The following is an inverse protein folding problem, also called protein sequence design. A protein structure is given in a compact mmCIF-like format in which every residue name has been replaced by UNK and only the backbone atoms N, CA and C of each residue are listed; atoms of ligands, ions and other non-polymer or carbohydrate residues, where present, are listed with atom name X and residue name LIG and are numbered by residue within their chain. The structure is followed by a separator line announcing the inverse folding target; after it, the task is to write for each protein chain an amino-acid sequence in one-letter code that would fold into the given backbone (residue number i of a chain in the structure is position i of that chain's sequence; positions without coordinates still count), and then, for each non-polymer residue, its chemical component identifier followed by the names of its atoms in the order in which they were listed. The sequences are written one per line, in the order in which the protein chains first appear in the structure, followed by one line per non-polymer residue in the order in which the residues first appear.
data_IF_421688043279
#
_entry.id   IF_421688043279
#
_cell.length_a   1.000
_cell.length_b   1.000
_cell.length_c   1.000
_cell.angle_alpha   90.00
_cell.angle_beta   90.00
_cell.angle_gamma   90.00
#
_symmetry.space_group_name_H-M   'P 1'
#
loop_
_entity.id
_entity.type
_entity.pdbx_description
1 polymer ?
#
# COMPACT_ATOMS: atom_id res chain seq x y z
N UNK A 1 -14.11 -63.53 -9.25
CA UNK A 1 -13.62 -62.87 -7.83
C UNK A 1 -12.38 -62.01 -7.98
N UNK A 2 -12.61 -60.52 -7.73
CA UNK A 2 -11.07 -59.74 -7.78
C UNK A 2 -11.42 -59.00 -9.39
N UNK A 3 -12.06 -58.09 -9.22
CA UNK A 3 -11.75 -56.78 -9.83
C UNK A 3 -11.08 -55.65 -8.87
N UNK A 4 -10.28 -55.40 -9.08
CA UNK A 4 -8.90 -54.23 -8.91
C UNK A 4 -9.58 -53.20 -8.75
N UNK A 5 -9.27 -52.61 -7.27
CA UNK A 5 -10.10 -51.04 -6.77
C UNK A 5 -9.15 -50.11 -7.84
N UNK A 6 -9.38 -49.30 -8.70
CA UNK A 6 -8.52 -48.11 -9.03
C UNK A 6 -8.51 -47.06 -8.01
N UNK A 7 -7.73 -46.70 -7.12
CA UNK A 7 -7.81 -45.81 -6.21
C UNK A 7 -7.16 -44.55 -7.22
N UNK A 8 -8.25 -43.39 -7.08
CA UNK A 8 -8.22 -42.66 -8.04
C UNK A 8 -7.27 -42.13 -6.88
N UNK A 9 -6.24 -41.60 -6.62
CA UNK A 9 -5.72 -40.14 -6.20
C UNK A 9 -6.15 -39.08 -6.55
N UNK A 10 -6.43 -38.58 -5.83
CA UNK A 10 -6.78 -36.95 -5.42
C UNK A 10 -5.94 -35.95 -5.59
N UNK A 11 -5.67 -35.40 -6.87
CA UNK A 11 -5.00 -34.66 -7.30
C UNK A 11 -5.12 -33.49 -6.34
N UNK A 12 -3.89 -33.54 -5.51
CA UNK A 12 -3.44 -32.28 -5.03
C UNK A 12 -4.11 -30.74 -5.28
N UNK A 13 -5.32 -30.07 -4.85
CA UNK A 13 -6.17 -29.04 -5.06
C UNK A 13 -4.71 -27.83 -5.39
N UNK A 14 -4.81 -27.49 -6.63
CA UNK A 14 -4.06 -26.87 -7.34
C UNK A 14 -4.51 -25.67 -6.53
N UNK A 15 -3.28 -24.84 -5.92
CA UNK A 15 -3.80 -23.90 -5.16
C UNK A 15 -3.99 -22.96 -6.46
N UNK A 16 -5.20 -22.19 -6.28
CA UNK A 16 -5.72 -21.16 -7.13
C UNK A 16 -4.83 -20.51 -8.32
N UNK A 17 -4.34 -20.85 -9.07
CA UNK A 17 -3.83 -19.97 -9.62
C UNK A 17 -4.62 -19.04 -10.76
N UNK A 18 -4.18 -18.33 -10.39
CA UNK A 18 -5.50 -17.00 -10.78
C UNK A 18 -5.77 -17.35 -12.64
N UNK A 19 -7.30 -17.71 -12.82
CA UNK A 19 -7.94 -17.88 -13.22
C UNK A 19 -7.95 -17.11 -13.93
N UNK A 20 -7.33 -15.89 -15.13
CA UNK A 20 -7.84 -15.35 -16.02
C UNK A 20 -9.34 -15.31 -16.68
N UNK A 21 -9.48 -14.26 -16.98
CA UNK A 21 -11.03 -14.41 -17.44
C UNK A 21 -10.67 -14.58 -19.10
N UNK A 22 -11.49 -15.83 -19.72
CA UNK A 22 -11.08 -16.37 -21.02
C UNK A 22 -10.79 -15.05 -22.10
N UNK A 23 -11.56 -13.88 -22.12
CA UNK A 23 -10.89 -13.41 -22.68
C UNK A 23 -9.91 -11.64 -22.22
N UNK A 24 -9.58 -12.25 -21.35
CA UNK A 24 -8.31 -11.31 -20.99
C UNK A 24 -6.72 -11.88 -21.14
N UNK A 25 -5.86 -10.87 -21.11
CA UNK A 25 -4.62 -11.11 -21.35
C UNK A 25 -3.71 -10.54 -20.03
N UNK A 26 -2.20 -10.53 -19.92
CA UNK A 26 -1.73 -9.58 -18.80
C UNK A 26 -0.71 -8.61 -19.63
N UNK A 27 -1.14 -7.60 -18.91
CA UNK A 27 -0.22 -6.51 -19.60
C UNK A 27 1.06 -6.43 -18.82
N UNK A 28 2.08 -6.34 -18.71
CA UNK A 28 3.40 -5.92 -17.84
C UNK A 28 3.08 -5.28 -17.65
N UNK A 29 3.46 -4.74 -16.40
CA UNK A 29 3.52 -3.02 -16.00
C UNK A 29 4.56 -2.78 -15.03
N UNK A 30 5.35 -1.48 -15.16
CA UNK A 30 6.29 -1.22 -14.69
C UNK A 30 5.95 -0.04 -14.68
N UNK A 31 7.30 0.63 -13.40
CA UNK A 31 7.27 1.85 -13.21
C UNK A 31 9.01 2.55 -12.66
N UNK A 32 9.31 3.50 -12.99
CA UNK A 32 10.38 4.14 -12.32
C UNK A 32 10.03 5.67 -11.97
N UNK A 33 10.92 5.80 -10.71
CA UNK A 33 10.53 6.81 -10.16
C UNK A 33 11.69 7.58 -10.56
N UNK A 34 11.89 9.47 -10.84
CA UNK A 34 12.68 10.18 -11.45
C UNK A 34 12.96 11.35 -10.28
N UNK A 35 13.83 11.96 -10.02
CA UNK A 35 14.09 13.39 -9.56
C UNK A 35 14.41 13.18 -7.60
N UNK A 36 14.73 11.60 -7.44
CA UNK A 36 14.93 11.01 -6.14
C UNK A 36 16.10 12.24 -5.78
N UNK A 37 17.39 11.67 -6.87
CA UNK A 37 18.37 12.38 -6.08
C UNK A 37 18.44 13.91 -5.55
N UNK A 38 17.37 15.13 -6.24
CA UNK A 38 16.78 16.30 -5.44
C UNK A 38 16.78 16.44 -4.31
N UNK A 39 16.59 15.16 -3.32
CA UNK A 39 16.20 14.66 -2.06
C UNK A 39 17.35 14.07 -1.49
N UNK A 40 18.47 14.22 -1.37
CA UNK A 40 19.42 13.43 -0.37
C UNK A 40 19.04 13.27 0.47
N UNK A 41 18.65 14.20 1.56
CA UNK A 41 18.38 13.88 3.08
C UNK A 41 17.34 12.96 3.16
N UNK A 42 16.28 12.18 1.73
CA UNK A 42 15.66 11.07 2.53
C UNK A 42 15.93 10.16 1.60
N UNK A 43 15.62 8.77 2.34
CA UNK A 43 14.96 7.53 1.34
C UNK A 43 13.77 7.35 1.19
N UNK A 44 13.62 7.30 0.06
CA UNK A 44 11.86 6.51 -0.55
C UNK A 44 11.70 5.16 -0.83
N UNK A 45 10.58 4.92 0.00
CA UNK A 45 10.42 3.41 -0.45
C UNK A 45 8.61 3.51 -0.75
N UNK A 46 8.47 2.34 -1.64
CA UNK A 46 7.13 2.04 -2.00
C UNK A 46 6.78 0.60 -0.72
N UNK A 47 5.73 1.44 -0.47
CA UNK A 47 5.09 0.38 0.54
C UNK A 47 3.35 0.24 0.13
N UNK A 48 2.26 -0.66 0.67
CA UNK A 48 2.70 -1.99 0.50
C UNK A 48 3.35 -2.35 -0.52
N UNK A 49 4.79 -3.79 -0.56
CA UNK A 49 4.69 -4.47 -1.83
C UNK A 49 3.97 -5.43 -2.12
N UNK A 50 3.24 -6.21 -1.39
CA UNK A 50 3.08 -7.28 -1.55
C UNK A 50 1.12 -7.04 -0.73
N UNK A 51 0.13 -7.79 -1.37
CA UNK A 51 -1.39 -7.32 -0.64
C UNK A 51 -2.40 -8.52 -0.67
N UNK A 52 -3.06 -8.73 0.08
CA UNK A 52 -3.86 -9.86 -0.16
C UNK A 52 -4.70 -9.37 -1.21
N UNK A 53 -5.44 -10.62 -1.70
CA UNK A 53 -6.98 -10.32 -2.47
C UNK A 53 -7.68 -9.59 -2.32
N UNK A 54 -7.55 -8.83 -0.47
CA UNK A 54 -8.49 -6.94 -0.37
C UNK A 54 -8.01 -6.33 -0.27
N UNK A 55 -6.35 -5.98 -0.88
CA UNK A 55 -5.46 -5.13 -0.55
C UNK A 55 -5.22 -4.83 0.51
N UNK A 56 -5.51 -5.72 1.38
CA UNK A 56 -5.01 -5.06 2.71
C UNK A 56 -3.40 -5.96 3.24
N UNK A 57 -2.61 -5.33 3.71
CA UNK A 57 -1.16 -5.66 4.10
C UNK A 57 -1.30 -7.72 4.34
N UNK A 58 -0.67 -8.20 3.34
CA UNK A 58 -0.15 -9.72 3.57
C UNK A 58 0.02 -10.29 5.01
N UNK A 59 0.53 -9.30 6.06
CA UNK A 59 0.60 -9.48 7.26
C UNK A 59 -0.61 -9.63 8.15
N UNK A 60 -1.68 -9.55 7.63
CA UNK A 60 -3.07 -9.49 8.49
C UNK A 60 -4.17 -10.50 7.87
N UNK A 61 -3.55 -11.47 6.82
CA UNK A 61 -4.64 -12.45 5.87
C UNK A 61 -4.02 -13.57 7.12
N UNK A 62 -4.28 -14.61 7.57
CA UNK A 62 -4.39 -15.94 8.14
C UNK A 62 -5.17 -16.60 6.99
N UNK A 63 -4.98 -17.05 5.97
CA UNK A 63 -5.75 -17.38 4.83
C UNK A 63 -5.88 -19.39 4.97
N UNK A 64 -5.79 -19.60 6.68
CA UNK A 64 -5.67 -20.91 6.79
C UNK A 64 -4.79 -21.72 5.89
N UNK A 65 -4.13 -21.13 5.65
CA UNK A 65 -3.16 -22.08 4.75
C UNK A 65 -1.61 -22.32 5.23
N UNK A 66 -1.44 -23.48 5.65
CA UNK A 66 -0.23 -23.87 6.60
C UNK A 66 0.54 -22.42 6.71
N UNK A 67 0.70 -22.80 8.37
CA UNK A 67 1.35 -21.36 8.88
C UNK A 67 3.17 -21.07 8.58
N UNK A 68 3.88 -21.95 7.64
CA UNK A 68 4.54 -21.98 6.91
C UNK A 68 4.82 -20.67 5.82
N UNK A 69 3.47 -20.55 5.58
CA UNK A 69 2.77 -19.47 4.00
C UNK A 69 3.10 -17.94 4.50
N UNK A 70 2.60 -17.83 6.11
CA UNK A 70 2.15 -16.96 6.77
C UNK A 70 3.27 -15.99 6.76
N UNK A 71 4.64 -16.71 7.41
CA UNK A 71 5.86 -16.38 8.04
C UNK A 71 6.67 -16.13 6.65
N UNK A 72 6.56 -16.44 5.36
CA UNK A 72 7.39 -16.56 4.76
C UNK A 72 7.74 -15.65 3.38
N UNK A 73 6.27 -15.54 2.77
CA UNK A 73 6.33 -14.68 1.40
C UNK A 73 6.75 -13.54 1.52
N UNK A 74 7.17 -12.63 2.63
CA UNK A 74 8.20 -11.13 2.75
C UNK A 74 8.37 -11.09 3.44
N UNK A 75 10.04 -11.26 3.80
CA UNK A 75 10.38 -10.46 4.43
C UNK A 75 11.64 -9.64 4.63
N UNK A 76 10.70 -8.19 3.90
CA UNK A 76 10.15 -7.24 3.21
C UNK A 76 9.14 -6.99 2.47
N UNK A 77 8.08 -6.17 2.80
CA UNK A 77 7.40 -6.00 2.84
C UNK A 77 7.09 -4.39 1.88
N UNK A 78 8.66 -3.67 1.60
CA UNK A 78 8.62 -2.44 1.03
C UNK A 78 9.35 -2.55 -0.03
N UNK A 79 9.49 -1.42 -0.80
CA UNK A 79 10.91 -1.67 -1.22
C UNK A 79 11.31 -0.13 -1.84
N UNK A 80 12.88 -0.20 -1.01
CA UNK A 80 13.35 0.97 -1.83
C UNK A 80 13.35 1.73 -3.55
N UNK A 81 13.38 2.77 -3.08
CA UNK A 81 13.23 3.41 -4.63
C UNK A 81 14.50 4.09 -5.13
N UNK A 82 15.19 3.66 -5.68
CA UNK A 82 16.54 4.14 -6.59
C UNK A 82 16.31 4.44 -7.92
N UNK A 83 17.12 5.32 -7.82
CA UNK A 83 16.63 6.34 -9.20
C UNK A 83 16.80 5.51 -11.00
N UNK A 84 16.25 5.82 -11.50
CA UNK A 84 16.55 5.03 -13.06
C UNK A 84 16.25 3.50 -12.95
N UNK A 85 15.96 3.03 -11.45
CA UNK A 85 15.43 1.68 -11.53
C UNK A 85 13.41 0.97 -11.90
N UNK A 86 14.00 0.26 -12.93
CA UNK A 86 12.89 0.15 -13.34
C UNK A 86 11.95 -1.09 -12.36
N UNK A 87 10.75 -0.83 -12.05
CA UNK A 87 10.00 -1.33 -11.01
C UNK A 87 9.01 -2.19 -11.36
N UNK A 88 8.48 -3.03 -10.95
CA UNK A 88 7.18 -4.28 -11.20
C UNK A 88 6.47 -4.90 -10.07
N UNK A 89 4.98 -4.55 -10.30
CA UNK A 89 4.23 -4.26 -9.17
C UNK A 89 3.50 -5.54 -9.42
N UNK A 90 3.36 -6.22 -8.73
CA UNK A 90 2.47 -7.29 -8.18
C UNK A 90 0.68 -7.19 -8.17
N UNK A 91 0.04 -7.96 -8.87
CA UNK A 91 -1.29 -7.34 -9.32
C UNK A 91 -2.03 -6.99 -8.54
N UNK A 92 -1.83 -7.73 -6.94
CA UNK A 92 -2.70 -7.93 -6.06
C UNK A 92 -2.12 -6.79 -5.09
N UNK A 93 -1.84 -5.48 -5.58
CA UNK A 93 -1.23 -4.21 -4.64
C UNK A 93 -1.51 -2.98 -5.40
N UNK A 94 -2.21 -3.39 -6.85
CA UNK A 94 -3.28 -2.39 -7.44
C UNK A 94 -3.78 -1.50 -6.83
N UNK A 95 -3.65 0.30 -6.30
CA UNK A 95 -4.10 0.99 -6.27
C UNK A 95 -3.74 1.19 -4.42
N UNK A 96 -2.98 0.31 -4.00
CA UNK A 96 -2.86 0.18 -2.72
C UNK A 96 -1.40 0.95 -2.08
N UNK A 97 -0.27 0.51 -3.20
CA UNK A 97 0.58 0.96 -3.03
C UNK A 97 1.09 2.70 -3.06
N UNK A 98 1.91 3.14 -1.79
CA UNK A 98 1.90 4.51 -1.89
C UNK A 98 3.53 4.78 -1.85
N UNK A 99 4.11 5.95 -2.66
CA UNK A 99 5.54 6.40 -1.91
C UNK A 99 5.43 6.75 -0.99
N UNK A 100 6.36 6.91 -0.27
CA UNK A 100 7.01 7.55 0.90
C UNK A 100 8.19 7.96 0.91
N UNK A 101 8.11 9.04 1.98
CA UNK A 101 9.76 9.48 2.06
C UNK A 101 10.32 9.80 3.91
N UNK A 102 11.42 8.99 4.04
CA UNK A 102 11.72 8.78 5.19
C UNK A 102 13.16 9.98 5.38
N UNK A 103 13.15 10.24 6.61
CA UNK A 103 14.83 11.37 6.34
C UNK A 103 16.04 9.80 6.55
N UNK A 104 16.92 10.21 5.90
CA UNK A 104 17.75 9.44 5.96
C UNK A 104 18.64 9.44 6.98
N UNK A 105 18.25 10.08 7.76
CA UNK A 105 19.75 10.33 9.16
C UNK A 105 18.86 9.23 10.16
N UNK A 106 17.47 9.19 10.42
CA UNK A 106 16.63 8.46 10.95
C UNK A 106 16.89 6.62 10.38
N UNK A 107 16.65 6.68 9.09
CA UNK A 107 16.13 5.63 8.65
C UNK A 107 17.42 5.15 7.42
N UNK A 108 18.30 5.25 7.85
CA UNK A 108 19.77 5.62 6.69
C UNK A 108 19.28 3.83 5.88
N UNK A 109 19.70 4.03 4.74
CA UNK A 109 19.38 2.82 3.67
C UNK A 109 20.45 1.74 3.57
N UNK A 110 20.86 1.08 3.35
CA UNK A 110 21.47 -0.39 3.91
C UNK A 110 21.14 -1.25 2.57
N UNK A 111 22.04 -2.61 2.76
CA UNK A 111 22.42 -3.55 1.66
C UNK A 111 22.37 -4.76 2.21
N UNK A 112 22.06 -5.56 1.94
CA UNK A 112 21.70 -7.22 2.39
C UNK A 112 22.00 -8.07 1.02
N UNK A 113 22.60 -9.28 1.63
CA UNK A 113 22.39 -10.13 0.43
C UNK A 113 20.71 -10.44 0.25
N UNK A 114 20.30 -10.85 -0.89
CA UNK A 114 19.04 -11.56 -0.83
C UNK A 114 18.73 -12.51 0.19
N UNK A 115 18.25 -13.17 0.78
CA UNK A 115 18.00 -14.85 1.34
C UNK A 115 17.42 -15.30 0.01
N UNK A 116 17.08 -15.25 -0.80
CA UNK A 116 16.67 -16.10 -1.77
C UNK A 116 16.38 -15.16 -2.85
N UNK A 117 15.97 -16.11 -4.30
CA UNK A 117 15.34 -15.87 -5.70
C UNK A 117 13.99 -15.25 -5.35
N UNK A 118 13.75 -13.67 -5.71
CA UNK A 118 12.78 -12.94 -5.53
C UNK A 118 12.35 -12.34 -7.14
N UNK A 119 11.83 -13.15 -7.95
CA UNK A 119 11.16 -12.96 -8.93
C UNK A 119 10.48 -11.28 -9.46
N UNK A 120 10.17 -11.18 -8.43
CA UNK A 120 9.20 -9.76 -8.20
C UNK A 120 10.19 -8.90 -7.99
N UNK A 121 11.02 -8.47 -7.37
CA UNK A 121 12.47 -8.05 -7.11
C UNK A 121 13.07 -8.17 -8.59
N UNK A 122 12.84 -9.08 -9.62
CA UNK A 122 14.26 -9.68 -10.08
C UNK A 122 15.51 -9.44 -9.52
N UNK A 123 15.08 -10.10 -7.73
CA UNK A 123 16.84 -10.16 -7.20
C UNK A 123 17.11 -11.71 -7.21
N UNK A 124 18.35 -12.10 -7.48
CA UNK A 124 18.49 -13.44 -7.34
C UNK A 124 19.25 -13.66 -5.83
N UNK A 125 19.00 -15.17 -5.31
CA UNK A 125 19.74 -15.29 -3.62
C UNK A 125 20.95 -15.05 -3.50
N UNK A 126 21.70 -14.10 -2.53
CA UNK A 126 22.99 -13.58 -2.60
C UNK A 126 23.28 -12.44 -3.05
N UNK A 127 22.46 -11.89 -4.14
CA UNK A 127 22.28 -10.69 -4.63
C UNK A 127 22.21 -9.33 -3.71
N UNK A 128 23.06 -8.05 -3.72
CA UNK A 128 22.75 -6.84 -2.95
C UNK A 128 21.09 -6.66 -2.92
N UNK A 129 20.37 -6.74 -2.23
CA UNK A 129 19.30 -6.06 -1.75
C UNK A 129 19.04 -4.54 -0.75
N UNK A 130 18.69 -3.91 -1.62
CA UNK A 130 18.47 -2.59 -0.51
C UNK A 130 17.72 -2.75 0.12
N UNK A 131 17.76 -2.20 1.80
CA UNK A 131 16.98 -2.04 2.72
C UNK A 131 17.14 -0.94 3.19
N UNK A 132 16.43 -0.99 4.48
CA UNK A 132 16.33 0.34 5.35
C UNK A 132 15.92 -0.59 7.06
N UNK A 133 17.23 -0.42 7.72
CA UNK A 133 17.26 -1.39 8.48
C UNK A 133 16.41 -0.90 10.05
N UNK A 134 15.89 0.29 10.01
CA UNK A 134 15.16 1.04 10.80
C UNK A 134 13.54 0.47 10.61
N UNK A 135 13.25 0.31 9.47
CA UNK A 135 12.00 -0.41 8.84
C UNK A 135 11.98 -1.62 9.09
N UNK A 136 12.96 -2.72 8.90
CA UNK A 136 13.37 -4.07 9.49
C UNK A 136 13.15 -4.57 10.59
N UNK A 137 13.91 -3.68 11.70
CA UNK A 137 13.48 -3.59 13.56
C UNK A 137 12.07 -3.51 13.69
N UNK A 138 11.02 -2.84 12.66
CA UNK A 138 9.23 -2.54 12.78
C UNK A 138 8.84 -3.97 12.84
N UNK A 139 7.91 -4.64 13.59
CA UNK A 139 6.94 -5.74 13.38
C UNK A 139 6.29 -5.51 11.87
N UNK A 140 5.87 -6.23 11.01
CA UNK A 140 5.36 -6.21 10.10
C UNK A 140 4.00 -5.60 10.51
N UNK A 141 3.22 -6.40 11.38
CA UNK A 141 2.16 -5.63 11.59
C UNK A 141 2.16 -4.24 12.08
N UNK A 142 2.98 -3.75 12.70
CA UNK A 142 3.41 -2.44 13.14
C UNK A 142 3.86 -1.42 12.02
N UNK A 143 4.08 -1.97 11.00
CA UNK A 143 4.71 -1.18 9.80
C UNK A 143 3.46 -0.28 9.29
N UNK A 144 2.29 -0.88 8.83
CA UNK A 144 1.07 -0.21 8.61
C UNK A 144 0.79 0.96 9.41
N UNK A 145 0.45 0.96 11.02
CA UNK A 145 0.06 2.34 11.80
C UNK A 145 1.43 3.34 11.56
N UNK A 146 2.52 2.78 11.80
CA UNK A 146 3.73 3.01 11.44
C UNK A 146 3.88 4.25 9.90
N UNK A 147 3.58 3.57 8.97
CA UNK A 147 3.61 4.79 7.67
C UNK A 147 2.04 5.09 7.33
N UNK A 148 1.02 5.00 8.40
CA UNK A 148 -0.38 5.88 8.50
C UNK A 148 -0.19 7.00 9.57
N UNK A 149 0.34 7.46 10.50
CA UNK A 149 0.43 8.43 11.31
C UNK A 149 1.84 8.52 12.24
N UNK A 150 3.01 7.75 11.74
CA UNK A 150 4.17 8.19 12.58
C UNK A 150 4.82 9.76 11.33
N UNK A 151 5.22 10.59 12.41
CA UNK A 151 5.38 12.40 11.89
C UNK A 151 6.21 12.27 11.63
N UNK A 152 7.58 11.35 11.34
CA UNK A 152 8.61 11.26 10.34
C UNK A 152 8.78 11.08 9.07
N UNK A 153 7.48 10.65 8.51
CA UNK A 153 7.15 9.93 7.70
C UNK A 153 6.69 10.92 6.54
N UNK A 154 6.62 11.28 5.58
CA UNK A 154 6.37 12.51 4.46
C UNK A 154 5.24 11.16 3.55
N UNK A 155 4.25 11.66 3.46
CA UNK A 155 3.24 10.27 2.74
C UNK A 155 2.60 11.59 1.31
N UNK A 156 2.55 10.92 0.40
CA UNK A 156 1.59 11.30 -0.84
C UNK A 156 0.10 10.26 -1.14
N UNK A 157 -0.57 11.10 -1.31
CA UNK A 157 -1.71 10.74 -1.90
C UNK A 157 -2.20 10.38 -2.99
N UNK A 158 -1.12 10.39 -3.70
CA UNK A 158 -1.07 9.63 -4.98
C UNK A 158 -0.58 8.36 -4.83
N UNK A 159 -2.07 7.34 -5.81
CA UNK A 159 -1.66 6.07 -6.06
C UNK A 159 -1.52 5.96 -7.16
N UNK A 160 -0.87 5.06 -7.58
CA UNK A 160 -0.68 4.26 -8.95
C UNK A 160 -1.88 3.92 -9.59
N UNK A 161 -2.23 4.41 -10.33
CA UNK A 161 -3.40 3.61 -11.38
C UNK A 161 -2.71 2.78 -12.00
N UNK A 162 -2.90 1.15 -12.40
CA UNK A 162 -2.29 0.07 -12.71
C UNK A 162 -2.92 -0.19 -13.83
N UNK A 163 -2.67 -0.60 -15.31
CA UNK A 163 -3.22 -1.15 -16.35
C UNK A 163 -2.24 -2.71 -16.32
N UNK A 164 -3.36 -3.84 -15.49
CA UNK A 164 -2.62 -5.55 -15.17
C UNK A 164 -3.26 -5.81 -15.94
N UNK A 165 -4.58 -5.80 -16.76
CA UNK A 165 -5.24 -6.95 -17.85
C UNK A 165 -5.60 -5.58 -18.92
N UNK A 166 -5.90 -6.54 -19.93
CA UNK A 166 -6.53 -6.20 -21.30
C UNK A 166 -7.01 -7.07 -22.06
N UNK A 167 -8.37 -7.00 -22.64
CA UNK A 167 -9.33 -7.66 -23.79
C UNK A 167 -7.72 -8.14 -24.57
N UNK A 168 -8.11 -9.98 -24.63
CA UNK A 168 -7.25 -10.59 -25.92
C UNK A 168 -7.38 -10.18 -27.29
N UNK A 169 -8.77 -10.06 -26.93
CA UNK A 169 -9.20 -10.00 -28.68
C UNK A 169 -9.28 -8.50 -29.25
N UNK A 170 -9.31 -7.35 -28.50
CA UNK A 170 -9.03 -6.01 -28.88
C UNK A 170 -7.44 -5.46 -28.86
N UNK A 171 -7.03 -6.15 -27.45
CA UNK A 171 -5.62 -5.43 -27.55
C UNK A 171 -4.01 -6.10 -27.52
N UNK A 172 -3.08 -5.09 -28.88
CA UNK A 172 -1.62 -5.69 -28.97
C UNK A 172 -1.01 -5.31 -27.89
N UNK A 173 -2.00 -4.70 -26.97
CA UNK A 173 -0.67 -3.69 -25.54
C UNK A 173 -0.12 -4.96 -24.77
N UNK A 174 1.44 -5.20 -24.73
CA UNK A 174 2.06 -5.71 -24.46
C UNK A 174 2.80 -5.27 -22.73
N UNK A 175 3.11 -4.08 -22.53
CA UNK A 175 3.63 -3.65 -21.68
C UNK A 175 3.74 -2.26 -21.42
N UNK A 176 3.05 -1.69 -20.33
CA UNK A 176 2.67 -0.32 -19.88
C UNK A 176 4.27 0.02 -18.91
N UNK A 177 4.39 1.42 -18.85
CA UNK A 177 6.00 1.80 -18.01
C UNK A 177 5.18 3.07 -17.94
N UNK A 178 5.23 3.48 -16.72
CA UNK A 178 4.92 5.11 -16.33
C UNK A 178 6.20 5.49 -15.39
N UNK A 179 6.33 6.65 -15.62
CA UNK A 179 7.23 7.31 -14.70
C UNK A 179 6.86 8.26 -14.08
N UNK A 180 7.18 8.17 -12.44
CA UNK A 180 6.34 9.03 -11.75
C UNK A 180 7.57 9.50 -11.32
N UNK A 181 7.55 11.42 -11.17
CA UNK A 181 8.65 12.29 -10.84
C UNK A 181 8.16 12.57 -9.03
N UNK A 182 9.09 12.67 -8.16
CA UNK A 182 8.98 13.30 -6.72
C UNK A 182 9.74 14.77 -7.28
N UNK A 183 8.36 15.52 -6.84
CA UNK A 183 8.30 17.42 -6.91
C UNK A 183 8.08 17.85 -6.02
N UNK A 184 8.33 17.49 -4.61
CA UNK A 184 8.29 17.78 -3.54
C UNK A 184 8.25 17.30 -2.24
N UNK A 185 9.25 17.50 -1.05
CA UNK A 185 8.84 17.22 0.48
C UNK A 185 9.44 18.17 1.30
N UNK A 186 8.15 17.70 2.02
CA UNK A 186 7.44 18.68 3.33
C UNK A 186 7.98 18.02 4.23
N UNK A 187 7.79 18.17 5.99
CA UNK A 187 8.33 17.41 7.39
C UNK A 187 6.98 16.29 7.11
N UNK A 188 5.46 15.97 6.52
CA UNK A 188 4.85 15.36 6.34
C UNK A 188 4.10 14.95 5.07
N UNK A 189 4.20 16.03 4.12
CA UNK A 189 3.94 15.80 2.46
C UNK A 189 4.52 15.14 2.01
N UNK A 190 4.33 14.50 0.84
CA UNK A 190 5.05 14.28 -0.13
C UNK A 190 4.52 14.79 -1.71
N UNK A 191 5.18 15.66 -2.51
CA UNK A 191 4.11 15.49 -3.84
C UNK A 191 4.74 14.53 -4.94
N UNK A 192 3.77 13.47 -5.36
CA UNK A 192 4.81 13.27 -6.49
C UNK A 192 3.40 13.13 -7.55
N UNK A 193 4.23 13.19 -8.91
CA UNK A 193 2.91 13.49 -10.13
C UNK A 193 3.32 12.17 -10.89
N UNK A 194 2.66 11.46 -11.64
CA UNK A 194 3.22 11.22 -13.05
C UNK A 194 3.63 12.05 -14.17
N UNK A 195 4.45 11.59 -15.02
CA UNK A 195 5.29 12.48 -15.71
C UNK A 195 5.05 12.10 -17.10
N UNK A 196 5.40 10.91 -17.32
CA UNK A 196 5.11 10.39 -18.83
C UNK A 196 4.58 8.59 -18.77
N UNK A 197 3.94 8.55 -19.82
CA UNK A 197 4.09 6.38 -19.79
C UNK A 197 4.39 6.03 -21.32
N UNK A 198 5.30 4.56 -20.97
CA UNK A 198 5.24 4.54 -22.71
C UNK A 198 4.70 3.03 -22.44
N UNK A 199 4.03 3.21 -23.59
CA UNK A 199 2.95 2.27 -24.04
C UNK A 199 4.21 0.64 -25.10
N UNK A 200 4.17 -0.35 -24.97
CA UNK A 200 4.48 -1.19 -26.12
C UNK A 200 4.24 -2.03 -26.49
N UNK A 201 3.85 -2.36 -27.32
CA UNK A 201 3.01 -3.57 -28.33
C UNK A 201 3.25 -4.57 -28.48
N UNK A 202 2.93 -5.46 -28.77
CA UNK A 202 3.36 -6.84 -29.58
C UNK A 202 4.18 -7.21 -30.72
N UNK A 203 4.04 -6.20 -31.36
CA UNK A 203 5.16 -5.80 -32.90
C UNK A 203 6.13 -4.98 -31.82
N UNK A 204 6.42 -4.81 -30.67
CA UNK A 204 7.65 -3.87 -30.68
C UNK A 204 7.93 -2.66 -30.54
N UNK A 205 6.59 -2.04 -31.01
CA UNK A 205 6.21 -0.51 -31.14
C UNK A 205 6.08 -0.12 -29.93
N UNK A 206 6.30 1.41 -29.78
CA UNK A 206 6.22 1.95 -28.73
C UNK A 206 5.70 3.56 -29.10
N UNK A 207 4.98 3.89 -28.10
CA UNK A 207 4.23 5.04 -27.93
C UNK A 207 4.64 5.51 -26.47
N UNK A 208 5.10 6.92 -26.43
CA UNK A 208 5.46 7.52 -25.19
C UNK A 208 4.51 9.28 -25.27
N UNK A 209 3.23 9.13 -24.10
CA UNK A 209 2.75 10.12 -23.75
C UNK A 209 2.88 11.38 -22.42
N UNK A 210 3.54 12.41 -22.40
CA UNK A 210 2.96 12.90 -21.19
C UNK A 210 2.11 13.30 -20.56
N UNK A 211 2.02 12.87 -19.33
CA UNK A 211 0.73 13.28 -18.53
C UNK A 211 0.37 14.44 -18.21
N UNK A 212 -0.95 14.79 -18.58
CA UNK A 212 -1.12 16.76 -18.99
C UNK A 212 -2.61 16.62 -17.47
N UNK A 213 -2.86 15.35 -16.79
CA UNK A 213 -3.50 15.51 -15.61
C UNK A 213 -3.32 13.91 -14.91
N UNK A 214 -3.86 14.12 -13.87
CA UNK A 214 -4.13 12.58 -13.31
C UNK A 214 -4.34 11.69 -13.54
N UNK A 215 -5.36 11.92 -14.80
CA UNK A 215 -5.48 10.46 -15.85
C UNK A 215 -4.64 10.38 -16.71
N UNK A 216 -4.30 9.38 -16.82
CA UNK A 216 -3.00 8.42 -18.05
C UNK A 216 -3.78 8.37 -19.21
N UNK A 217 -3.08 9.30 -19.92
CA UNK A 217 -3.31 9.67 -21.45
C UNK A 217 -3.57 8.09 -22.19
N UNK A 218 -4.68 8.04 -23.25
CA UNK A 218 -4.80 6.63 -23.71
C UNK A 218 -3.98 6.56 -24.88
N UNK A 219 -3.50 5.20 -25.17
CA UNK A 219 -2.51 4.92 -26.60
C UNK A 219 -3.05 5.23 -27.38
N UNK A 220 -2.53 5.96 -28.28
CA UNK A 220 -3.35 6.01 -30.18
C UNK A 220 -4.13 4.97 -30.88
N UNK A 221 -3.29 4.03 -30.07
CA UNK A 221 -3.60 2.60 -31.32
C UNK A 221 -5.32 2.18 -30.24
N UNK A 222 -6.61 2.17 -30.69
CA UNK A 222 -7.31 2.65 -29.97
C UNK A 222 -8.65 1.36 -29.78
N UNK A 223 -7.52 0.02 -29.68
CA UNK A 223 -8.27 -1.22 -29.22
C UNK A 223 -7.24 -1.80 -28.11
N UNK A 224 -6.28 -0.96 -27.54
CA UNK A 224 -5.31 -1.50 -26.70
C UNK A 224 -5.58 -1.26 -25.42
N UNK A 225 -6.69 -0.68 -24.63
CA UNK A 225 -7.12 0.41 -23.51
C UNK A 225 -8.21 -0.65 -22.72
N UNK A 226 -9.08 -1.72 -23.65
CA UNK A 226 -10.80 -2.09 -22.90
C UNK A 226 -9.96 -2.93 -21.55
N UNK A 227 -10.33 -2.43 -20.35
CA UNK A 227 -10.38 -4.05 -19.71
C UNK A 227 -11.30 -4.76 -19.92
N UNK A 228 -11.08 -6.30 -19.32
CA UNK A 228 -12.48 -7.11 -19.85
C UNK A 228 -13.65 -6.59 -18.90
N UNK A 229 -14.41 -6.94 -19.55
CA UNK A 229 -15.81 -7.00 -18.33
C UNK A 229 -15.40 -7.10 -17.13
N UNK A 230 -15.17 -6.33 -15.80
CA UNK A 230 -15.61 -7.38 -15.00
C UNK A 230 -13.97 -7.15 -14.55
N UNK A 231 -13.02 -6.75 -15.00
CA UNK A 231 -11.41 -6.54 -14.20
C UNK A 231 -11.36 -4.90 -14.04
N UNK A 232 -11.05 -4.61 -12.77
CA UNK A 232 -10.80 -3.47 -12.39
C UNK A 232 -11.50 -1.88 -12.62
N UNK A 233 -12.83 -2.29 -12.95
CA UNK A 233 -13.71 -1.08 -12.63
C UNK A 233 -14.36 -1.57 -11.01
N UNK A 234 -13.74 -1.24 -9.82
CA UNK A 234 -14.73 -0.66 -8.90
C UNK A 234 -15.48 0.33 -9.04
N UNK A 235 -16.48 0.20 -9.69
CA UNK A 235 -17.77 1.26 -9.73
C UNK A 235 -17.60 2.57 -9.53
N UNK A 236 -17.91 3.99 -9.88
CA UNK A 236 -18.37 5.35 -9.56
C UNK A 236 -19.31 4.83 -7.72
N UNK A 237 -18.64 5.54 -7.49
CA UNK A 237 -18.71 5.86 -5.86
C UNK A 237 -20.12 5.52 -5.55
N UNK A 238 -21.08 4.60 -5.21
CA UNK A 238 -21.94 5.35 -4.01
C UNK A 238 -21.40 5.40 -2.94
N UNK A 239 -21.42 6.48 -2.27
CA UNK A 239 -21.44 7.36 -0.90
C UNK A 239 -21.83 5.80 0.04
N UNK A 240 -21.57 5.56 1.42
CA UNK A 240 -21.35 4.57 1.98
C UNK A 240 -22.44 4.75 2.59
N UNK A 241 -23.61 3.48 2.63
CA UNK A 241 -25.06 3.65 2.85
C UNK A 241 -24.85 3.92 4.76
N UNK A 242 -25.33 4.53 5.61
CA UNK A 242 -25.48 4.72 6.89
C UNK A 242 -25.51 3.12 7.60
N UNK A 243 -24.90 2.96 7.98
CA UNK A 243 -24.42 1.64 9.10
C UNK A 243 -25.70 2.23 10.09
N UNK A 244 -26.98 1.89 9.87
CA UNK A 244 -28.53 1.50 10.60
C UNK A 244 -27.84 0.18 11.42
N UNK A 245 -27.95 0.99 12.88
CA UNK A 245 -27.88 -0.83 13.84
C UNK A 245 -29.27 -1.10 14.27
N UNK A 246 -29.46 -1.77 13.72
CA UNK A 246 -30.64 -2.68 14.46
C UNK A 246 -32.43 -2.85 13.91
N UNK A 247 -32.73 -4.00 13.61
CA UNK A 247 -34.34 -3.66 13.64
C UNK A 247 -34.34 -5.30 13.74
N UNK A 248 -34.80 -5.30 15.55
CA UNK A 248 -35.72 -6.47 15.98
C UNK A 248 -37.31 -5.90 16.49
N UNK A 249 -38.06 -6.15 15.99
CA UNK A 249 -39.64 -6.03 16.01
C UNK A 249 -40.73 -5.07 15.83
N UNK A 250 -42.13 -5.13 15.13
CA UNK A 250 -42.63 -4.64 14.07
C UNK A 250 -43.63 -3.65 14.40
N UNK A 251 -43.68 -2.96 13.50
CA UNK A 251 -45.13 -2.25 13.18
C UNK A 251 -45.58 -1.10 14.43
N UNK A 252 -45.71 -0.24 14.34
CA UNK A 252 -46.57 1.32 14.44
C UNK A 252 -46.04 2.19 13.40
N UNK A 253 -47.64 3.18 13.29
CA UNK A 253 -47.66 3.86 11.70
C UNK A 253 -47.17 5.12 12.49
N UNK A 254 -47.07 5.86 11.23
CA UNK A 254 -46.38 7.06 10.41
C UNK A 254 -46.43 8.27 11.61
N UNK A 255 -45.82 9.06 12.02
CA UNK A 255 -45.38 10.32 12.40
C UNK A 255 -44.93 11.27 12.06
N UNK A 256 -45.29 12.87 11.70
CA UNK A 256 -44.30 13.79 10.39
C UNK A 256 -42.97 13.83 11.00
N UNK A 257 -42.13 14.52 10.50
CA UNK A 257 -40.66 14.55 11.09
C UNK A 257 -40.64 15.90 11.35
N UNK A 258 -39.88 15.75 12.94
CA UNK A 258 -38.98 16.81 14.01
C UNK A 258 -37.73 17.72 13.53
N UNK A 259 -37.98 18.74 13.77
CA UNK A 259 -37.70 19.70 13.69
C UNK A 259 -35.38 19.66 13.79
N UNK A 260 -34.66 19.84 12.80
CA UNK A 260 -33.34 19.49 13.23
C UNK A 260 -32.57 20.37 14.20
N UNK A 261 -32.00 19.60 14.79
CA UNK A 261 -31.13 20.50 15.93
C UNK A 261 -30.24 21.09 15.92
N UNK A 262 -29.73 22.03 16.28
CA UNK A 262 -28.74 23.49 16.28
C UNK A 262 -27.45 22.30 16.98
N UNK A 263 -26.01 23.35 15.92
CA UNK A 263 -24.60 22.88 15.91
C UNK A 263 -24.33 23.34 17.75
N UNK A 264 -23.67 22.36 18.07
CA UNK A 264 -22.70 21.80 19.29
C UNK A 264 -21.58 23.19 19.14
N UNK A 265 -21.99 23.93 20.17
CA UNK A 265 -20.69 24.38 20.79
C UNK A 265 -19.22 23.61 21.02
N UNK A 266 -18.19 24.24 20.54
CA UNK A 266 -17.21 23.67 21.62
C UNK A 266 -16.86 24.30 22.46
N UNK A 267 -16.66 23.78 24.25
CA UNK A 267 -16.21 24.05 25.31
C UNK A 267 -15.08 24.41 25.22
N UNK A 268 -14.06 25.07 25.24
CA UNK A 268 -13.03 25.69 25.48
C UNK A 268 -12.47 25.53 26.88
N UNK A 269 -13.23 25.32 27.95
CA UNK A 269 -12.87 25.52 29.49
C UNK A 269 -12.68 24.16 30.05
N UNK A 270 -12.90 23.17 29.14
CA UNK A 270 -12.50 21.71 30.21
C UNK A 270 -10.88 21.11 29.53
N UNK A 271 -10.23 21.89 28.55
CA UNK A 271 -9.13 21.18 28.00
C UNK A 271 -7.73 22.22 29.07
N UNK A 272 -7.99 23.19 29.51
CA UNK A 272 -6.98 24.15 30.23
C UNK A 272 -7.10 22.99 31.62
N UNK A 273 -8.07 22.58 32.61
CA UNK A 273 -8.13 21.92 33.57
C UNK A 273 -7.59 20.64 33.37
N UNK A 274 -7.48 19.15 32.35
CA UNK A 274 -6.54 18.11 32.20
C UNK A 274 -5.37 18.72 32.16
N UNK A 275 -4.36 20.06 31.43
CA UNK A 275 -3.48 20.30 31.19
C UNK A 275 -3.14 20.92 32.77
N UNK A 276 -3.55 21.27 33.26
CA UNK A 276 -2.86 21.78 35.01
C UNK A 276 -2.78 21.04 35.79
N UNK A 277 -3.52 19.57 35.51
CA UNK A 277 -3.50 18.50 36.46
C UNK A 277 -2.10 17.64 35.99
N UNK A 278 -2.10 17.82 34.77
CA UNK A 278 -0.83 16.84 34.16
C UNK A 278 0.55 17.96 34.84
N UNK A 279 0.39 19.02 34.71
CA UNK A 279 1.09 19.50 35.23
C UNK A 279 1.58 19.74 36.75
N UNK A 280 0.98 19.61 37.83
CA UNK A 280 0.69 19.65 38.94
C UNK A 280 1.70 17.64 39.36
N UNK A 281 1.31 16.91 38.75
CA UNK A 281 1.82 15.87 38.89
C UNK A 281 3.13 15.45 38.75
N UNK A 282 3.56 16.39 37.75
CA UNK A 282 4.91 16.34 37.25
C UNK A 282 6.07 17.24 38.42
N UNK A 283 5.96 17.88 38.39
CA UNK A 283 6.11 18.99 39.41
C UNK A 283 6.28 18.31 41.00
N UNK A 284 5.14 17.64 41.48
CA UNK A 284 5.10 16.94 42.54
C UNK A 284 6.27 15.78 42.54
N UNK A 285 6.20 14.76 41.83
CA UNK A 285 7.02 13.93 41.35
C UNK A 285 8.56 13.86 41.67
N UNK A 286 8.91 14.85 40.53
CA UNK A 286 10.55 15.90 40.78
C UNK A 286 10.67 16.27 42.39
N UNK A 287 9.81 17.02 43.01
CA UNK A 287 10.22 17.59 44.34
C UNK A 287 10.30 16.15 45.35
N UNK A 288 9.33 15.10 45.28
CA UNK A 288 9.59 14.17 45.63
C UNK A 288 10.86 13.25 45.87
N UNK A 289 11.06 13.11 44.52
CA UNK A 289 12.68 12.44 43.87
C UNK A 289 13.84 13.37 44.85
N UNK A 290 13.91 14.56 44.64
CA UNK A 290 14.93 15.82 44.66
C UNK A 290 15.20 15.51 46.70
N UNK A 291 14.28 14.93 47.11
CA UNK A 291 13.50 14.77 48.50
C UNK A 291 14.55 13.54 49.12
N UNK A 292 14.10 12.59 48.62
CA UNK A 292 14.34 11.32 48.72
C UNK A 292 15.68 10.80 48.69
N UNK A 293 17.01 11.72 47.97
CA UNK A 293 18.13 11.63 47.21
C UNK A 293 18.89 12.43 48.34
N UNK A 294 18.58 13.42 48.71
CA UNK A 294 18.78 14.24 50.01
C UNK A 294 18.99 13.70 51.18
N UNK A 295 18.14 12.58 51.25
CA UNK A 295 18.37 11.64 52.78
C UNK A 295 19.15 10.37 52.56
N UNK A 296 19.40 10.11 51.08
CA UNK A 296 20.54 8.82 50.93
C UNK A 296 21.92 9.44 51.23
N UNK A 297 22.51 10.63 51.59
CA UNK A 297 23.49 11.29 50.81
C UNK A 297 24.38 11.79 52.55
N UNK A 298 24.00 11.33 53.66
CA UNK A 298 24.45 12.09 54.90
C UNK A 298 23.96 10.77 56.16
#
# INVERSE_FOLDING_TARGET
MLAGALLAAAAPNAARADVLPEDAKVVQYSYEVENLDAFADKVFVAWPRACGSDGEPLGKIDLGLNPQWASRMHDVDYEVLEAKKELRVLRYCAHTMRIYALPRAAFPPSSRPAPRDDWALDLKKDNPQAIVPALDAIDLQKRMPFFASDARVARSPFALDMIMLVRRSSSTLAKVHDVIGVDAVDAATLTVSSKRVTYTYEDGATETFAYRSLKRPSPSRPKALEPPPGGNARDDDPTPPAIDAGALAPDAPSQPPAAAPAPASKDLGTRWVYLAAIAGLLVGGIIAWAQKNKKSAG
#
